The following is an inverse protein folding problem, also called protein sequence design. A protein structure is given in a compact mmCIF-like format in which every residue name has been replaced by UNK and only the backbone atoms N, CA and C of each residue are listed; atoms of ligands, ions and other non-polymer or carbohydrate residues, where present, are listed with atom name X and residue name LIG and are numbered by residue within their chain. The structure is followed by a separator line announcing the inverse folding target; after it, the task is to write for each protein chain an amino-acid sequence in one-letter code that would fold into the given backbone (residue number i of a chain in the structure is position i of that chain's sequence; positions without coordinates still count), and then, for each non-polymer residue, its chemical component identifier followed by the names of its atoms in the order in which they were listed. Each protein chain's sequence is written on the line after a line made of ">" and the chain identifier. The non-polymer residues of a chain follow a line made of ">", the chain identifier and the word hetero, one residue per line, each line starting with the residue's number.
data_IF_446599551533
#
_entry.id   IF_446599551533
#
_cell.length_a   1.000
_cell.length_b   1.000
_cell.length_c   1.000
_cell.angle_alpha   90.00
_cell.angle_beta   90.00
_cell.angle_gamma   90.00
#
_symmetry.space_group_name_H-M   'P 1'
#
loop_
_entity.id
_entity.type
_entity.pdbx_description
1 polymer ?
#
# COMPACT_ATOMS: atom_id res chain seq x y z
N UNK A 1 16.83 -2.16 -8.14
CA UNK A 1 16.52 -3.80 -7.28
C UNK A 1 15.23 -3.79 -8.30
N UNK A 2 15.11 -4.86 -8.74
CA UNK A 2 13.97 -5.35 -9.90
C UNK A 2 12.61 -6.25 -9.21
N UNK A 3 11.82 -6.11 -9.51
CA UNK A 3 10.58 -6.69 -8.64
C UNK A 3 10.94 -8.36 -8.40
N UNK A 4 11.60 -9.32 -8.79
CA UNK A 4 12.13 -10.40 -8.12
C UNK A 4 12.82 -10.17 -6.41
N UNK A 5 13.75 -9.07 -6.83
CA UNK A 5 14.25 -8.75 -5.53
C UNK A 5 13.77 -8.19 -4.32
N UNK A 6 12.56 -7.37 -5.08
CA UNK A 6 11.78 -6.77 -3.69
C UNK A 6 10.65 -7.22 -3.56
N UNK A 7 9.93 -8.52 -4.03
CA UNK A 7 9.22 -9.76 -3.66
C UNK A 7 10.10 -10.41 -2.29
N UNK A 8 11.61 -10.96 -2.60
CA UNK A 8 12.55 -11.63 -1.41
C UNK A 8 12.41 -10.51 -0.60
N UNK A 9 12.72 -9.09 -0.17
CA UNK A 9 12.62 -8.50 0.84
C UNK A 9 11.34 -8.28 0.99
N UNK A 10 9.84 -8.43 0.41
CA UNK A 10 8.40 -8.49 1.49
C UNK A 10 8.62 -9.82 2.04
N UNK A 11 9.18 -11.25 1.50
CA UNK A 11 9.10 -12.48 2.18
C UNK A 11 9.92 -12.55 3.45
N UNK A 12 11.41 -11.67 3.08
CA UNK A 12 12.20 -11.89 4.11
C UNK A 12 11.49 -10.62 5.46
N UNK A 13 11.29 -9.62 5.56
CA UNK A 13 10.66 -8.62 6.51
C UNK A 13 9.89 -9.67 6.91
N UNK A 14 8.81 -10.39 6.74
CA UNK A 14 7.96 -11.26 7.15
C UNK A 14 8.13 -12.34 8.04
N UNK A 15 9.55 -12.78 8.08
CA UNK A 15 10.63 -13.83 8.52
C UNK A 15 10.16 -14.78 7.53
N UNK A 16 9.35 -15.41 6.49
CA UNK A 16 9.65 -16.53 6.01
C UNK A 16 9.85 -17.37 4.60
N UNK A 17 10.23 -18.30 4.68
CA UNK A 17 11.06 -19.38 3.74
C UNK A 17 9.83 -19.06 2.51
N UNK A 18 10.29 -19.31 1.49
CA UNK A 18 9.42 -19.61 0.23
C UNK A 18 8.13 -20.25 -0.04
N UNK A 19 8.69 -21.43 0.40
CA UNK A 19 7.28 -22.31 0.56
C UNK A 19 6.20 -21.65 1.51
N UNK A 20 6.67 -21.14 2.68
CA UNK A 20 5.77 -20.85 3.54
C UNK A 20 5.15 -19.50 3.26
N UNK A 21 5.81 -18.38 2.97
CA UNK A 21 5.10 -17.61 1.74
C UNK A 21 3.86 -18.14 0.72
N UNK A 22 4.55 -18.49 -0.23
CA UNK A 22 3.76 -18.81 -1.26
C UNK A 22 2.22 -19.76 -0.80
N UNK A 23 2.87 -20.63 0.34
CA UNK A 23 1.12 -21.28 0.75
C UNK A 23 0.46 -20.42 1.52
N UNK A 24 1.05 -18.98 2.35
CA UNK A 24 0.37 -18.18 2.91
C UNK A 24 -0.53 -17.07 2.20
N UNK A 25 0.03 -16.88 1.13
CA UNK A 25 -0.75 -16.14 0.04
C UNK A 25 -1.38 -17.04 -1.00
N UNK A 26 -1.43 -18.09 -0.91
CA UNK A 26 -2.32 -19.34 -1.92
C UNK A 26 -1.82 -19.34 -3.29
N UNK A 27 -0.58 -19.17 -3.67
CA UNK A 27 0.15 -19.94 -4.69
C UNK A 27 0.63 -21.29 -4.53
N UNK A 28 1.31 -21.32 -5.89
CA UNK A 28 2.23 -22.53 -6.21
C UNK A 28 3.54 -22.13 -5.73
N UNK A 29 4.51 -23.19 -4.99
CA UNK A 29 5.56 -23.33 -4.62
C UNK A 29 6.72 -23.23 -5.41
N UNK A 30 6.26 -23.92 -7.15
CA UNK A 30 7.16 -23.85 -7.94
C UNK A 30 7.06 -21.94 -8.65
N UNK A 31 5.45 -21.45 -8.39
CA UNK A 31 5.83 -19.96 -8.87
C UNK A 31 6.24 -19.26 -8.55
N UNK A 32 6.41 -19.17 -6.66
CA UNK A 32 7.14 -18.19 -6.05
C UNK A 32 8.66 -18.63 -6.75
N UNK A 33 9.16 -19.63 -6.76
CA UNK A 33 10.31 -20.16 -6.62
C UNK A 33 10.94 -19.06 -8.18
N UNK A 34 10.02 -19.82 -9.45
CA UNK A 34 10.13 -19.08 -10.54
C UNK A 34 10.13 -17.67 -10.62
N UNK A 35 9.29 -16.77 -9.57
CA UNK A 35 9.47 -15.34 -9.48
C UNK A 35 10.69 -14.55 -9.13
N UNK A 36 11.15 -15.06 -7.22
CA UNK A 36 11.97 -14.67 -7.40
C UNK A 36 13.35 -14.96 -7.89
N UNK A 37 13.12 -16.06 -8.71
CA UNK A 37 14.67 -16.16 -9.89
C UNK A 37 14.88 -15.39 -10.64
N UNK A 38 13.67 -15.16 -11.18
CA UNK A 38 13.56 -13.84 -12.55
C UNK A 38 13.30 -14.54 -13.42
N UNK A 39 12.76 -16.13 -13.15
CA UNK A 39 12.45 -16.43 -14.82
C UNK A 39 11.21 -16.35 -14.70
N UNK A 40 10.16 -15.88 -14.28
CA UNK A 40 8.74 -14.91 -14.82
C UNK A 40 8.58 -13.79 -13.71
N UNK A 41 7.64 -13.15 -14.60
CA UNK A 41 7.49 -11.45 -14.07
C UNK A 41 6.83 -12.04 -12.52
N UNK A 42 6.83 -11.13 -11.08
CA UNK A 42 5.67 -11.04 -10.24
C UNK A 42 4.65 -10.98 -10.74
N UNK A 43 3.35 -11.72 -10.99
CA UNK A 43 2.33 -11.59 -11.97
C UNK A 43 0.82 -11.31 -10.80
N UNK A 44 -0.04 -11.14 -11.27
CA UNK A 44 -1.30 -10.80 -10.86
C UNK A 44 -1.90 -12.03 -9.24
N UNK A 45 -1.45 -12.87 -9.36
CA UNK A 45 -2.12 -14.34 -8.34
C UNK A 45 -0.84 -13.71 -6.94
N UNK A 46 0.74 -13.86 -7.41
CA UNK A 46 1.48 -13.31 -6.05
C UNK A 46 0.77 -11.83 -5.66
N UNK A 47 0.38 -10.62 -6.50
CA UNK A 47 0.06 -9.50 -6.24
C UNK A 47 -1.46 -9.98 -5.55
N UNK A 48 -2.08 -10.41 -6.14
CA UNK A 48 -3.19 -10.44 -5.15
C UNK A 48 -3.34 -11.18 -4.10
N UNK A 49 -2.69 -12.31 -3.61
CA UNK A 49 -1.89 -13.02 -2.52
C UNK A 49 -1.58 -12.35 -1.76
N UNK A 50 -0.68 -11.10 -1.92
CA UNK A 50 -0.01 -10.18 -1.22
C UNK A 50 -1.31 -9.39 -0.58
N UNK A 51 -1.88 -8.44 -1.42
CA UNK A 51 -2.83 -8.11 -1.19
C UNK A 51 -4.02 -8.51 -0.16
N UNK A 52 -4.20 -9.33 -0.52
CA UNK A 52 -5.19 -10.00 1.10
C UNK A 52 -4.82 -10.65 1.70
N UNK A 53 -3.67 -11.13 1.93
CA UNK A 53 -3.13 -11.58 2.91
C UNK A 53 -2.24 -10.49 4.17
N UNK A 54 -1.45 -9.37 3.79
CA UNK A 54 -0.40 -8.85 4.20
C UNK A 54 -0.87 -7.25 3.60
N UNK A 55 -1.98 -6.32 4.13
CA UNK A 55 -2.51 -5.27 3.60
C UNK A 55 -1.32 -4.40 3.97
N UNK A 56 -0.67 -4.44 4.81
CA UNK A 56 0.42 -3.60 5.17
C UNK A 56 1.45 -3.71 4.55
N UNK A 57 1.98 -4.28 3.47
CA UNK A 57 3.12 -4.40 2.51
C UNK A 57 2.40 -3.29 1.34
N UNK A 58 3.62 -2.31 1.19
CA UNK A 58 3.20 -1.33 -0.18
C UNK A 58 3.79 -1.83 -1.14
N UNK A 59 2.44 -2.24 -2.21
CA UNK A 59 2.44 -2.70 -3.39
C UNK A 59 2.80 -2.14 -4.49
N UNK A 60 2.54 -0.89 -4.43
CA UNK A 60 3.69 -0.03 -5.69
C UNK A 60 4.70 -0.06 -5.23
N UNK A 61 5.24 0.13 -3.77
CA UNK A 61 7.12 -0.33 -3.87
C UNK A 61 7.59 -1.35 -4.43
N UNK A 62 6.59 -2.45 -3.91
CA UNK A 62 7.23 -3.84 -4.80
C UNK A 62 6.84 -4.61 -6.04
N UNK A 63 6.05 -3.17 -6.60
CA UNK A 63 5.76 -3.41 -8.24
C UNK A 63 6.26 -2.67 -8.98
N UNK A 64 6.62 -1.22 -8.42
CA UNK A 64 7.62 0.11 -9.37
C UNK A 64 8.97 0.35 -8.87
N UNK A 65 9.14 -0.05 -7.37
CA UNK A 65 10.37 0.62 -6.57
C UNK A 65 10.00 1.74 -6.20
N UNK A 66 9.00 2.32 -6.40
CA UNK A 66 8.98 3.84 -5.79
C UNK A 66 7.95 3.80 -4.86
N UNK A 67 8.29 3.75 -3.57
CA UNK A 67 7.21 3.96 -2.14
C UNK A 67 6.18 5.10 -2.95
N UNK A 68 4.96 4.44 -1.64
CA UNK A 68 4.15 6.05 -1.64
C UNK A 68 4.69 7.02 -1.05
N UNK A 69 4.21 8.02 -2.19
CA UNK A 69 4.71 9.59 -1.33
C UNK A 69 3.70 9.03 0.48
N UNK A 70 5.38 9.67 1.01
CA UNK A 70 4.75 9.93 2.82
C UNK A 70 2.81 10.12 2.84
N UNK A 71 2.12 8.97 3.01
CA UNK A 71 0.70 9.65 3.39
C UNK A 71 0.78 10.48 3.84
N UNK A 72 0.33 11.98 3.23
CA UNK A 72 0.08 12.67 3.87
C UNK A 72 -0.69 13.23 4.80
N UNK A 73 -0.01 13.46 6.16
CA UNK A 73 -0.20 13.15 7.19
C UNK A 73 -1.21 14.67 7.47
N UNK A 74 -2.25 14.54 7.30
CA UNK A 74 -2.83 15.77 7.63
C UNK A 74 -3.16 15.85 9.14
N UNK A 75 -2.23 17.03 9.51
CA UNK A 75 -2.20 17.46 10.94
C UNK A 75 -4.00 17.48 11.03
N UNK A 76 -4.34 17.18 12.43
CA UNK A 76 -5.62 16.75 13.15
C UNK A 76 -5.74 18.40 13.24
N UNK A 77 -5.00 19.44 13.52
CA UNK A 77 -5.06 20.92 13.65
C UNK A 77 -5.95 21.40 12.13
N UNK A 78 -5.24 21.10 10.98
CA UNK A 78 -5.32 21.56 9.68
C UNK A 78 -6.89 21.02 9.22
N UNK A 79 -7.30 19.96 10.02
CA UNK A 79 -8.79 19.19 9.62
C UNK A 79 -9.97 20.25 10.30
N UNK A 80 -9.45 20.59 11.34
CA UNK A 80 -10.34 21.38 12.26
C UNK A 80 -10.14 22.48 11.82
N UNK A 81 -9.46 23.42 11.35
CA UNK A 81 -9.50 24.90 10.48
C UNK A 81 -10.22 24.52 9.75
N UNK A 82 -10.26 23.62 8.49
CA UNK A 82 -11.01 23.24 7.75
C UNK A 82 -12.39 23.24 8.48
N UNK A 83 -12.94 22.81 9.30
CA UNK A 83 -14.27 22.17 9.39
C UNK A 83 -15.02 23.70 10.32
N UNK A 84 -14.11 24.85 11.02
CA UNK A 84 -14.51 25.50 11.75
C UNK A 84 -14.75 26.60 10.91
N UNK A 85 -13.60 26.94 9.30
CA UNK A 85 -13.78 27.70 8.65
C UNK A 85 -15.27 27.80 7.54
N UNK A 86 -15.31 26.27 7.43
CA UNK A 86 -16.53 26.06 6.76
C UNK A 86 -17.99 26.16 7.37
N UNK A 87 -17.91 25.93 8.72
CA UNK A 87 -19.46 26.08 9.71
C UNK A 87 -19.34 27.25 9.68
N UNK A 88 -18.32 28.47 10.09
CA UNK A 88 -18.80 29.92 10.38
C UNK A 88 -18.63 30.63 8.82
N UNK A 89 -18.72 30.02 7.60
CA UNK A 89 -18.82 30.34 6.31
C UNK A 89 -20.76 29.94 6.34
N UNK A 90 -21.21 29.02 6.65
CA UNK A 90 -22.38 28.01 6.55
C UNK A 90 -23.39 28.96 7.68
N UNK A 91 -22.45 29.72 8.49
CA UNK A 91 -23.36 30.71 9.88
C UNK A 91 -23.20 31.94 9.00
N UNK A 92 -22.44 32.38 8.54
CA UNK A 92 -22.39 33.76 7.70
C UNK A 92 -23.17 33.77 6.52
N UNK A 93 -23.34 32.96 6.01
CA UNK A 93 -24.76 32.83 4.96
C UNK A 93 -26.14 32.46 5.27
N UNK A 94 -25.78 32.22 6.57
CA UNK A 94 -27.85 31.98 7.35
C UNK A 94 -27.81 33.42 7.96
N UNK A 95 -26.86 34.23 8.49
CA UNK A 95 -27.20 35.52 9.37
C UNK A 95 -27.04 36.36 7.88
N UNK A 96 -27.23 35.94 6.62
CA UNK A 96 -26.89 37.59 5.50
C UNK A 96 -26.06 38.29 5.96
N UNK A 97 -24.95 37.75 6.11
CA UNK A 97 -23.30 38.67 6.27
C UNK A 97 -22.64 37.67 5.39
N UNK A 98 -22.63 37.21 4.38
CA UNK A 98 -21.90 37.11 3.10
C UNK A 98 -22.44 38.55 1.81
N UNK A 99 -21.45 38.50 2.11
CA UNK A 99 -21.24 39.72 0.98
C UNK A 99 -21.37 39.53 -0.65
#
# INVERSE_FOLDING_TARGET
>A
MNDASRLIAVRKSLGLNQGQFADAIGCARSLMSEAENGKRPVGRGIICGIALKYPEVDLRWLLTGKAAPARASIKSHEVTELVNRHAQMLIDELLGLTK
#
